data_IF_988311312976
#
_entry.id   IF_988311312976
#
_cell.length_a   1.000
_cell.length_b   1.000
_cell.length_c   1.000
_cell.angle_alpha   90.00
_cell.angle_beta   90.00
_cell.angle_gamma   90.00
#
_symmetry.space_group_name_H-M   'P 1'
#
loop_
_entity.id
_entity.type
_entity.pdbx_description
1 polymer ?
#
# COMPACT_ATOMS: atom_id res chain seq x y z
N UNK A 1 16.23 -23.75 -8.66
CA UNK A 1 14.85 -24.79 -8.66
C UNK A 1 14.68 -25.59 -7.71
N UNK A 2 13.44 -25.02 -6.74
CA UNK A 2 13.41 -26.43 -5.69
C UNK A 2 11.42 -26.51 -6.11
N UNK A 3 11.27 -26.98 -6.71
CA UNK A 3 9.86 -27.69 -6.10
C UNK A 3 9.48 -28.61 -4.66
N UNK A 4 8.44 -28.05 -4.83
CA UNK A 4 7.98 -28.73 -3.04
C UNK A 4 6.50 -29.00 -3.27
N UNK A 5 6.26 -30.64 -3.21
CA UNK A 5 4.79 -30.94 -3.21
C UNK A 5 4.02 -30.60 -2.21
N UNK A 6 2.87 -30.61 -2.65
CA UNK A 6 2.17 -30.04 -1.63
C UNK A 6 1.21 -31.48 -0.92
N UNK A 7 1.24 -32.05 0.04
CA UNK A 7 0.08 -33.18 0.50
C UNK A 7 -1.34 -32.22 0.97
N UNK A 8 -2.80 -32.71 0.84
CA UNK A 8 -3.60 -32.34 0.94
C UNK A 8 -4.21 -32.72 2.16
N UNK A 9 -4.55 -32.11 3.14
CA UNK A 9 -5.32 -32.00 4.35
C UNK A 9 -6.25 -31.29 4.77
N UNK A 10 -7.23 -31.29 4.33
CA UNK A 10 -8.43 -29.98 4.46
C UNK A 10 -8.63 -29.46 6.09
N UNK A 11 -8.36 -28.34 6.22
CA UNK A 11 -9.08 -28.20 7.84
C UNK A 11 -9.20 -26.63 7.57
N UNK A 12 -11.28 -26.43 7.92
CA UNK A 12 -11.92 -25.04 8.22
C UNK A 12 -11.19 -23.44 7.77
N UNK A 13 -12.20 -23.08 6.85
CA UNK A 13 -11.52 -21.96 6.05
C UNK A 13 -11.17 -21.18 6.74
N UNK A 14 -10.09 -20.07 7.24
CA UNK A 14 -9.80 -18.78 7.43
C UNK A 14 -9.43 -18.30 5.99
N UNK A 15 -10.27 -17.40 5.70
CA UNK A 15 -10.21 -16.63 3.91
C UNK A 15 -8.76 -15.98 4.51
N UNK A 16 -7.77 -16.01 4.48
CA UNK A 16 -6.58 -14.72 4.15
C UNK A 16 -6.68 -14.55 2.99
N UNK A 17 -6.95 -13.70 2.58
CA UNK A 17 -6.83 -12.91 1.29
C UNK A 17 -5.63 -12.05 1.30
N UNK A 18 -4.47 -12.54 1.07
CA UNK A 18 -3.52 -12.11 0.91
C UNK A 18 -3.39 -11.67 -0.66
N UNK A 19 -3.17 -10.43 -0.26
CA UNK A 19 -2.99 -9.70 -1.93
C UNK A 19 -2.73 -10.32 -3.07
N UNK A 20 -3.47 -10.42 -4.02
CA UNK A 20 -3.16 -11.75 -5.31
C UNK A 20 -2.39 -11.15 -6.04
N UNK A 21 -1.30 -10.79 -6.86
CA UNK A 21 -0.63 -10.15 -8.26
C UNK A 21 -2.08 -11.17 -9.21
N UNK A 22 -2.73 -9.85 -10.30
CA UNK A 22 -3.21 -10.27 -10.93
C UNK A 22 -2.69 -9.74 -12.66
N UNK A 23 -3.18 -9.94 -13.63
CA UNK A 23 -2.82 -9.59 -15.08
C UNK A 23 -3.50 -8.47 -15.46
N UNK A 24 -3.23 -7.88 -15.92
CA UNK A 24 -3.84 -6.13 -16.05
C UNK A 24 -5.52 -7.05 -17.13
N UNK A 25 -5.20 -7.32 -18.29
CA UNK A 25 -6.48 -8.13 -18.43
C UNK A 25 -7.02 -8.74 -17.90
N UNK A 26 -7.48 -9.35 -16.92
CA UNK A 26 -8.22 -9.68 -15.18
C UNK A 26 -8.84 -8.58 -14.60
N UNK A 27 -8.41 -7.26 -14.77
CA UNK A 27 -8.72 -6.45 -14.28
C UNK A 27 -10.22 -5.33 -15.38
N UNK A 28 -11.28 -5.06 -14.37
CA UNK A 28 -12.13 -4.89 -15.22
C UNK A 28 -11.99 -3.21 -15.50
N UNK A 29 -12.49 -3.52 -17.06
CA UNK A 29 -12.24 -2.00 -17.25
C UNK A 29 -13.02 -0.48 -16.66
N UNK A 30 -14.17 -0.72 -16.00
CA UNK A 30 -14.19 0.41 -15.02
C UNK A 30 -13.04 0.85 -14.34
N UNK A 31 -12.56 -0.16 -13.79
CA UNK A 31 -11.99 -0.25 -12.63
C UNK A 31 -10.22 0.51 -13.52
N UNK A 32 -9.62 -0.20 -14.68
CA UNK A 32 -9.15 0.39 -15.74
C UNK A 32 -9.40 1.97 -15.93
N UNK A 33 -10.08 2.24 -16.09
CA UNK A 33 -11.23 3.45 -16.85
C UNK A 33 -10.61 4.49 -15.61
N UNK A 34 -11.22 4.46 -14.45
CA UNK A 34 -10.83 4.99 -13.06
C UNK A 34 -9.43 5.38 -12.88
N UNK A 35 -9.00 4.68 -12.99
CA UNK A 35 -7.04 4.99 -12.72
C UNK A 35 -6.65 5.57 -14.16
N UNK A 36 -7.31 5.49 -14.98
CA UNK A 36 -5.80 6.40 -16.11
C UNK A 36 -6.89 7.54 -16.03
N UNK A 37 -8.12 7.91 -15.85
CA UNK A 37 -8.44 9.29 -15.65
C UNK A 37 -7.75 10.08 -14.55
N UNK A 38 -7.46 9.20 -13.56
CA UNK A 38 -6.23 10.28 -12.85
C UNK A 38 -5.03 10.23 -12.86
N UNK A 39 -4.45 8.68 -13.68
CA UNK A 39 -3.30 8.64 -13.61
C UNK A 39 -2.83 8.50 -15.45
N UNK A 40 -3.41 9.40 -16.19
CA UNK A 40 -3.21 9.15 -18.07
C UNK A 40 -1.46 9.06 -18.10
N UNK A 41 -0.79 9.79 -17.73
CA UNK A 41 0.59 9.04 -18.02
C UNK A 41 1.42 7.68 -17.37
N UNK A 42 0.77 7.04 -16.05
CA UNK A 42 0.89 5.95 -16.05
C UNK A 42 1.59 5.28 -16.98
N UNK A 43 2.65 4.50 -16.81
CA UNK A 43 2.93 3.13 -17.28
C UNK A 43 4.01 2.12 -16.68
N UNK A 44 3.56 0.65 -17.75
CA UNK A 44 3.85 -0.43 -16.52
C UNK A 44 3.68 -0.69 -15.05
N UNK A 45 1.96 -0.76 -15.30
CA UNK A 45 1.16 -0.48 -14.09
C UNK A 45 1.09 -2.25 -13.30
N UNK A 46 1.95 -2.44 -12.44
CA UNK A 46 1.66 -3.56 -11.76
C UNK A 46 -0.26 -3.61 -11.33
N UNK A 47 -0.71 -4.53 -11.29
CA UNK A 47 -2.07 -4.52 -10.63
C UNK A 47 -2.16 -6.05 -9.59
N UNK A 48 -2.69 -5.60 -8.55
CA UNK A 48 -2.70 -6.41 -7.49
C UNK A 48 -4.53 -6.73 -6.90
N UNK A 49 -5.22 -7.44 -6.46
CA UNK A 49 -6.25 -7.77 -5.99
C UNK A 49 -6.00 -8.54 -4.59
N UNK A 50 -6.95 -7.29 -4.14
CA UNK A 50 -6.91 -7.59 -2.24
C UNK A 50 -8.39 -7.03 -1.69
N UNK A 51 -8.47 -7.34 -0.49
CA UNK A 51 -10.16 -7.99 -0.21
C UNK A 51 -11.42 -7.26 -1.09
N UNK A 52 -11.17 -7.23 -2.32
CA UNK A 52 -12.46 -7.24 -2.66
C UNK A 52 -12.14 -5.65 -4.07
N UNK A 53 -10.93 -4.88 -3.67
CA UNK A 53 -10.90 -4.32 -4.16
C UNK A 53 -9.63 -4.49 -5.01
N UNK A 54 -8.67 -3.41 -6.21
CA UNK A 54 -7.83 -3.01 -7.00
C UNK A 54 -6.78 -2.39 -6.57
N UNK A 55 -5.63 -2.60 -6.61
CA UNK A 55 -4.32 -2.14 -6.15
C UNK A 55 -3.30 -1.74 -7.73
N UNK A 56 -3.45 -0.35 -8.10
CA UNK A 56 -2.48 -0.10 -9.14
C UNK A 56 -0.84 0.01 -8.92
N UNK A 57 -0.28 -0.22 -8.82
CA UNK A 57 1.66 0.03 -8.58
C UNK A 57 1.96 0.37 -9.63
N UNK A 58 3.00 1.47 -9.60
CA UNK A 58 3.06 2.13 -10.80
C UNK A 58 4.73 3.16 -11.05
N UNK A 59 5.38 3.61 -11.19
CA UNK A 59 6.24 4.56 -10.91
C UNK A 59 6.48 5.61 -11.70
N UNK A 60 6.44 6.79 -11.09
CA UNK A 60 6.58 8.11 -11.61
C UNK A 60 7.57 9.25 -11.37
N UNK A 61 8.56 8.99 -12.41
CA UNK A 61 10.30 9.65 -12.12
C UNK A 61 11.11 8.70 -11.22
N UNK A 62 10.63 7.50 -10.95
CA UNK A 62 11.13 6.51 -10.57
C UNK A 62 10.47 6.39 -8.60
N UNK A 63 10.17 7.03 -8.56
CA UNK A 63 9.10 7.29 -7.41
C UNK A 63 8.07 6.34 -7.45
N UNK A 64 7.84 5.13 -6.12
CA UNK A 64 6.80 4.40 -6.23
C UNK A 64 5.53 4.92 -6.34
N UNK A 65 4.57 4.63 -6.74
CA UNK A 65 3.22 5.02 -6.60
C UNK A 65 2.36 3.59 -6.65
N UNK A 66 1.31 4.06 -5.59
CA UNK A 66 0.14 2.92 -5.16
C UNK A 66 -1.02 3.51 -5.13
N UNK A 67 -2.13 3.12 -5.90
CA UNK A 67 -3.83 3.46 -5.91
C UNK A 67 -4.48 2.21 -5.40
N UNK A 68 -5.28 2.25 -4.67
CA UNK A 68 -6.04 1.65 -4.36
C UNK A 68 -7.62 1.93 -4.69
N UNK A 69 -8.11 1.03 -5.78
CA UNK A 69 -9.66 1.85 -6.34
C UNK A 69 -10.26 0.58 -6.09
N UNK A 70 -12.10 0.56 -5.63
CA UNK A 70 -12.86 -0.14 -5.28
C UNK A 70 -13.20 -0.51 -6.65
N UNK A 71 -14.46 -2.01 -6.25
CA UNK A 71 -14.47 -2.73 -8.10
C UNK A 71 -15.38 -1.61 -8.81
N UNK A 72 -16.02 -0.63 -8.40
CA UNK A 72 -16.43 0.18 -9.59
C UNK A 72 -15.43 1.54 -10.18
N UNK A 73 -14.26 1.35 -9.49
CA UNK A 73 -13.29 2.17 -9.96
C UNK A 73 -12.95 3.35 -9.50
N UNK A 74 -13.58 3.42 -8.12
CA UNK A 74 -13.75 4.95 -7.52
C UNK A 74 -12.22 4.78 -6.67
N UNK A 75 -11.46 5.50 -6.30
CA UNK A 75 -9.77 5.85 -5.97
C UNK A 75 -10.24 5.55 -4.33
N UNK A 76 -10.11 4.91 -3.85
CA UNK A 76 -10.18 5.01 -2.44
C UNK A 76 -9.09 5.42 -1.43
N UNK A 77 -7.47 4.58 -1.89
CA UNK A 77 -6.62 5.37 -1.69
C UNK A 77 -5.14 5.75 -2.59
N UNK A 78 -4.66 6.72 -2.29
CA UNK A 78 -3.38 6.51 -3.22
C UNK A 78 -2.10 7.10 -1.75
N UNK A 79 -1.11 6.00 -2.51
CA UNK A 79 0.03 6.13 -1.54
C UNK A 79 1.78 7.17 -2.70
N UNK A 80 2.59 7.55 -2.04
CA UNK A 80 3.81 7.98 -3.00
C UNK A 80 4.48 7.58 -1.42
N UNK A 81 5.55 6.71 -2.29
CA UNK A 81 6.81 6.10 -1.47
C UNK A 81 7.84 7.60 -1.11
N UNK A 82 7.96 8.21 0.02
CA UNK A 82 8.98 9.29 0.16
C UNK A 82 10.15 9.03 0.80
N UNK A 83 10.97 9.74 0.39
CA UNK A 83 12.70 9.47 1.97
C UNK A 83 12.02 9.75 2.80
N UNK A 84 12.74 8.66 4.10
CA UNK A 84 12.66 8.68 5.64
C UNK A 84 12.84 10.24 5.83
N UNK A 85 13.79 10.80 5.04
CA UNK A 85 14.31 12.09 5.63
C UNK A 85 13.36 13.04 5.92
N UNK A 86 11.97 13.02 4.57
CA UNK A 86 10.87 13.76 4.46
C UNK A 86 9.81 13.98 5.58
N UNK A 87 10.02 12.72 6.49
CA UNK A 87 9.48 12.13 7.90
C UNK A 87 9.46 13.50 8.55
N UNK A 88 8.27 14.14 9.49
CA UNK A 88 8.38 15.19 10.22
C UNK A 88 9.59 15.17 11.38
N UNK A 89 9.89 15.85 12.21
CA UNK A 89 10.30 15.50 13.64
C UNK A 89 9.56 14.85 14.24
N UNK A 90 8.29 14.90 14.79
CA UNK A 90 7.60 14.22 15.59
C UNK A 90 7.13 12.86 15.36
N UNK A 91 6.96 12.76 14.25
CA UNK A 91 7.49 11.55 13.76
C UNK A 91 8.71 10.70 14.09
N UNK A 92 9.63 11.29 13.51
CA UNK A 92 10.98 10.39 14.07
C UNK A 92 11.44 10.48 15.42
N UNK A 93 10.54 11.63 16.40
CA UNK A 93 10.73 11.06 17.69
C UNK A 93 10.05 10.14 18.47
N UNK A 94 8.56 9.98 18.07
CA UNK A 94 7.81 8.90 18.11
C UNK A 94 8.27 7.63 18.10
N UNK A 95 9.08 7.14 16.67
CA UNK A 95 9.93 6.25 16.27
C UNK A 95 10.51 5.78 17.00
N UNK A 96 11.70 6.82 17.67
CA UNK A 96 13.33 6.75 18.16
C UNK A 96 12.41 6.50 19.65
N UNK A 97 11.44 6.82 20.51
CA UNK A 97 11.23 6.45 21.71
C UNK A 97 10.44 5.29 21.57
N UNK A 98 9.66 4.54 20.59
CA UNK A 98 8.61 3.35 21.02
C UNK A 98 9.21 2.07 20.18
N UNK A 99 10.11 2.54 19.13
CA UNK A 99 10.68 1.28 18.47
C UNK A 99 12.52 1.62 18.50
N UNK A 100 12.96 1.46 19.85
CA UNK A 100 14.34 1.82 20.02
C UNK A 100 15.26 0.50 19.41
N UNK A 101 16.55 1.02 18.27
CA UNK A 101 17.22 0.23 17.39
C UNK A 101 16.36 -0.39 15.98
N UNK A 102 15.15 0.22 15.89
CA UNK A 102 14.27 -0.28 14.82
C UNK A 102 14.77 0.79 13.59
N UNK A 103 14.96 0.30 12.48
CA UNK A 103 14.98 1.32 11.65
C UNK A 103 13.42 1.48 10.35
N UNK A 104 13.23 2.58 9.84
CA UNK A 104 12.30 2.96 9.38
C UNK A 104 12.94 1.84 7.58
N UNK A 105 12.00 0.79 7.51
CA UNK A 105 12.42 0.33 6.34
C UNK A 105 11.83 1.27 5.17
N UNK A 106 11.10 1.98 4.90
CA UNK A 106 9.75 2.79 4.19
C UNK A 106 9.08 2.98 4.76
N UNK A 107 8.54 4.60 3.60
CA UNK A 107 7.71 5.74 4.47
C UNK A 107 6.92 6.13 3.56
N UNK A 108 6.09 6.81 3.57
CA UNK A 108 4.67 6.32 2.36
C UNK A 108 4.06 8.23 3.00
N UNK A 109 3.46 8.68 1.77
CA UNK A 109 2.36 9.61 2.29
C UNK A 109 1.01 8.71 1.68
N UNK A 110 0.13 8.64 2.27
CA UNK A 110 -1.14 8.53 2.22
C UNK A 110 -2.20 9.34 1.67
N UNK A 111 -3.12 9.41 0.87
CA UNK A 111 -4.04 10.73 0.81
C UNK A 111 -5.48 9.25 0.58
N UNK A 112 -6.60 9.25 1.42
CA UNK A 112 -7.75 8.65 1.10
C UNK A 112 -8.55 9.40 0.21
N UNK A 113 -9.42 9.05 0.03
CA UNK A 113 -10.64 9.43 -1.03
C UNK A 113 -11.59 10.68 -0.49
N UNK A 114 -11.30 11.22 0.76
CA UNK A 114 -12.00 12.73 1.13
C UNK A 114 -10.43 13.21 1.26
N UNK A 115 -9.19 13.28 0.57
CA UNK A 115 -8.04 14.05 0.82
C UNK A 115 -7.04 14.28 1.72
N UNK A 116 -7.51 13.02 2.86
CA UNK A 116 -6.88 13.44 4.37
C UNK A 116 -5.71 12.59 3.77
N UNK A 117 -4.56 13.61 4.32
CA UNK A 117 -3.26 13.28 4.42
C UNK A 117 -2.77 12.26 5.77
N UNK A 118 -1.96 11.38 5.84
CA UNK A 118 -1.72 10.76 6.37
C UNK A 118 -0.15 10.62 5.92
N UNK A 119 0.84 9.68 7.26
CA UNK A 119 2.44 9.62 6.73
C UNK A 119 2.21 7.96 7.80
N UNK A 120 3.13 7.04 7.08
CA UNK A 120 3.59 5.76 6.99
C UNK A 120 5.25 5.79 7.48
N UNK A 121 5.44 5.25 8.14
CA UNK A 121 6.50 4.53 8.80
C UNK A 121 6.55 3.08 8.98
N UNK A 122 6.71 2.36 7.85
CA UNK A 122 6.79 0.89 7.92
C UNK A 122 8.36 0.52 8.65
N UNK A 123 8.01 -0.58 9.76
CA UNK A 123 8.99 -1.23 10.81
C UNK A 123 8.80 -2.58 11.15
N UNK A 124 9.67 -3.50 10.46
CA UNK A 124 9.40 -4.43 10.76
C UNK A 124 8.19 -5.08 10.58
N UNK A 125 7.23 -4.88 8.96
CA UNK A 125 6.43 -5.52 8.61
C UNK A 125 5.30 -4.92 9.05
N UNK A 126 5.60 -3.80 9.99
CA UNK A 126 4.50 -3.12 10.71
C UNK A 126 4.53 -1.71 10.13
N UNK A 127 2.92 -1.77 9.72
CA UNK A 127 2.76 0.24 9.21
C UNK A 127 2.37 1.12 9.84
N UNK A 128 3.31 2.00 10.76
CA UNK A 128 2.89 3.01 11.98
C UNK A 128 2.40 4.28 11.06
N UNK A 129 0.95 4.72 11.62
CA UNK A 129 0.15 5.24 10.12
C UNK A 129 0.09 6.86 11.57
N UNK A 130 0.74 7.62 10.97
CA UNK A 130 0.37 9.11 11.57
C UNK A 130 -0.36 10.28 10.40
N UNK A 131 -1.13 11.49 11.60
CA UNK A 131 -1.61 12.11 10.87
C UNK A 131 -0.69 13.45 10.21
N UNK A 132 -2.07 14.65 9.87
CA UNK A 132 -0.45 15.13 9.02
C UNK A 132 0.60 15.96 9.56
N UNK A 133 0.11 16.04 11.20
CA UNK A 133 1.14 17.06 12.01
C UNK A 133 2.07 15.71 12.68
N UNK A 134 1.79 14.62 12.63
CA UNK A 134 3.05 13.37 12.79
C UNK A 134 2.70 12.61 14.49
N UNK A 135 1.29 12.98 14.56
CA UNK A 135 0.22 12.17 15.92
C UNK A 135 0.07 11.20 15.70
N UNK A 136 0.33 10.02 16.08
CA UNK A 136 0.09 8.43 16.15
C UNK A 136 -1.21 8.38 15.70
N UNK A 137 -1.84 7.54 15.07
CA UNK A 137 -3.38 7.26 14.84
C UNK A 137 -3.32 5.51 15.30
N UNK A 138 -2.75 5.17 14.09
CA UNK A 138 -2.68 3.89 14.35
C UNK A 138 -1.25 2.45 13.90
N UNK A 139 -1.31 1.04 13.98
CA UNK A 139 -0.51 0.44 13.84
C UNK A 139 -1.48 -0.36 12.46
N UNK A 140 -0.96 -1.06 11.85
CA UNK A 140 -1.33 -1.80 10.80
C UNK A 140 -0.10 -2.97 9.92
N UNK A 141 -0.62 -4.05 10.17
CA UNK A 141 0.13 -5.53 9.39
C UNK A 141 0.26 -5.26 7.78
N UNK A 142 1.50 -4.87 7.64
CA UNK A 142 1.89 -5.21 6.22
C UNK A 142 1.67 -6.36 5.32
#
# INVERSE_FOLDING_TARGET
MKKLTFLVAALAGISFVCAQRIQEKDVPSNVKAGFQKHFPEAKNVKWEKEEGNYEAGFKVQKVEHSVLLDAYGNIVESEVTINRSELSAPIKDYITKHYPGKRIKEAAKITDAKGVLTYEAEIEGMDIIFDKSGTFIKEVKD
#
